data_IF_427584216066
#
_entry.id   IF_427584216066
#
_cell.length_a   1.000
_cell.length_b   1.000
_cell.length_c   1.000
_cell.angle_alpha   90.00
_cell.angle_beta   90.00
_cell.angle_gamma   90.00
#
_symmetry.space_group_name_H-M   'P 1'
#
loop_
_entity.id
_entity.type
_entity.pdbx_description
1 polymer ?
#
# COMPACT_ATOMS: atom_id res chain seq x y z
N UNK A 1 -6.73 31.83 -22.91
CA UNK A 1 -7.96 30.57 -21.77
C UNK A 1 -8.22 29.17 -22.29
N UNK A 2 -8.42 29.06 -23.55
CA UNK A 2 -8.97 27.24 -24.05
C UNK A 2 -7.61 26.42 -23.66
N UNK A 3 -6.65 26.98 -23.81
CA UNK A 3 -5.02 25.58 -24.32
C UNK A 3 -5.16 25.29 -22.31
N UNK A 4 -5.67 25.71 -21.13
CA UNK A 4 -5.27 25.54 -20.09
C UNK A 4 -6.76 24.57 -19.61
N UNK A 5 -8.02 24.43 -20.10
CA UNK A 5 -8.95 23.91 -19.61
C UNK A 5 -8.99 22.69 -20.86
N UNK A 6 -8.59 22.61 -22.14
CA UNK A 6 -8.17 21.22 -22.66
C UNK A 6 -6.68 20.74 -21.62
N UNK A 7 -6.21 20.84 -21.30
CA UNK A 7 -5.09 20.53 -20.38
C UNK A 7 -6.28 19.67 -19.07
N UNK A 8 -6.90 20.50 -18.56
CA UNK A 8 -7.30 20.12 -17.53
C UNK A 8 -7.80 18.71 -17.88
N UNK A 9 -9.10 19.09 -18.75
CA UNK A 9 -9.59 18.06 -19.61
C UNK A 9 -9.00 16.59 -19.78
N UNK A 10 -8.06 16.66 -20.08
CA UNK A 10 -7.15 15.53 -20.39
C UNK A 10 -6.44 14.99 -19.71
N UNK A 11 -6.08 15.82 -18.52
CA UNK A 11 -5.63 15.27 -16.99
C UNK A 11 -6.29 14.25 -16.17
N UNK A 12 -8.09 15.15 -16.51
CA UNK A 12 -9.03 14.22 -15.57
C UNK A 12 -9.79 13.01 -16.46
N UNK A 13 -9.38 13.42 -17.94
CA UNK A 13 -9.66 11.93 -18.58
C UNK A 13 -8.38 10.62 -18.81
N UNK A 14 -7.25 11.28 -18.49
CA UNK A 14 -5.91 10.39 -18.14
C UNK A 14 -6.77 9.51 -16.90
N UNK A 15 -6.98 10.48 -15.70
CA UNK A 15 -7.07 10.15 -14.42
C UNK A 15 -8.06 8.93 -14.29
N UNK A 16 -9.05 8.93 -15.10
CA UNK A 16 -10.30 8.26 -15.06
C UNK A 16 -10.05 6.83 -15.89
N UNK A 17 -9.63 6.95 -16.93
CA UNK A 17 -8.87 5.66 -17.34
C UNK A 17 -7.41 5.16 -16.57
N UNK A 18 -7.02 5.54 -15.66
CA UNK A 18 -6.18 4.81 -15.19
C UNK A 18 -6.77 4.51 -13.37
N UNK A 19 -8.29 4.86 -13.20
CA UNK A 19 -8.45 4.48 -11.85
C UNK A 19 -9.75 3.00 -12.90
N UNK A 20 -10.11 3.50 -14.14
CA UNK A 20 -10.92 1.89 -14.29
C UNK A 20 -9.82 0.96 -15.02
N UNK A 21 -8.30 0.91 -14.79
CA UNK A 21 -7.84 -0.10 -15.06
C UNK A 21 -6.84 -0.64 -13.68
N UNK A 22 -7.42 -0.21 -12.19
CA UNK A 22 -7.34 -0.82 -11.32
C UNK A 22 -7.90 -2.18 -10.99
N UNK A 23 -6.96 -2.77 -11.02
CA UNK A 23 -6.97 -4.46 -10.41
C UNK A 23 -7.36 -4.13 -8.91
N UNK A 24 -8.82 -4.82 -8.32
CA UNK A 24 -9.43 -5.23 -7.48
C UNK A 24 -9.45 -6.51 -6.95
N UNK A 25 -9.07 -6.94 -5.69
CA UNK A 25 -9.02 -8.27 -5.46
C UNK A 25 -7.42 -8.88 -4.87
N UNK A 26 -7.74 -10.08 -4.69
CA UNK A 26 -6.40 -10.66 -4.18
C UNK A 26 -4.69 -10.35 -4.97
N UNK A 27 -3.26 -9.90 -3.92
CA UNK A 27 -2.49 -9.88 -4.64
C UNK A 27 -1.82 -10.87 -5.23
N UNK A 28 -1.34 -11.24 -6.20
CA UNK A 28 -0.82 -12.10 -6.46
C UNK A 28 0.90 -12.31 -6.48
N UNK A 29 1.40 -13.59 -6.77
CA UNK A 29 2.85 -13.80 -6.52
C UNK A 29 3.88 -12.71 -7.50
N UNK A 30 3.19 -12.77 -8.66
CA UNK A 30 3.77 -11.76 -9.12
C UNK A 30 3.94 -9.82 -9.05
N UNK A 31 2.75 -9.87 -8.83
CA UNK A 31 2.45 -8.52 -8.33
C UNK A 31 3.48 -8.24 -6.46
N UNK A 32 3.52 -8.99 -5.97
CA UNK A 32 4.15 -9.13 -5.04
C UNK A 32 5.83 -9.03 -5.31
N UNK A 33 6.09 -9.73 -6.15
CA UNK A 33 7.67 -9.99 -6.72
C UNK A 33 8.21 -8.55 -7.36
N UNK A 34 7.14 -8.14 -8.42
CA UNK A 34 7.18 -6.67 -8.83
C UNK A 34 7.35 -5.43 -7.65
N UNK A 35 6.61 -5.06 -6.73
CA UNK A 35 6.58 -4.53 -5.66
C UNK A 35 7.72 -5.02 -5.00
N UNK A 36 8.50 -5.61 -4.41
CA UNK A 36 9.42 -6.18 -3.37
C UNK A 36 10.84 -5.46 -4.07
N UNK A 37 10.92 -6.31 -5.62
CA UNK A 37 12.17 -5.99 -6.13
C UNK A 37 12.35 -4.51 -6.76
N UNK A 38 11.21 -3.18 -6.87
CA UNK A 38 11.11 -2.08 -7.11
C UNK A 38 11.61 -1.52 -5.48
N UNK A 39 11.14 -2.01 -4.49
CA UNK A 39 11.43 -1.19 -3.20
C UNK A 39 13.02 -1.96 -2.72
N UNK A 40 13.38 -2.94 -3.19
CA UNK A 40 15.01 -3.07 -3.05
C UNK A 40 15.92 -2.38 -3.56
N UNK A 41 15.18 -1.30 -5.30
CA UNK A 41 16.34 -0.83 -6.07
C UNK A 41 16.04 1.12 -5.22
N UNK A 42 14.84 1.08 -5.72
CA UNK A 42 14.22 2.18 -5.14
C UNK A 42 14.47 2.45 -3.59
N UNK A 43 14.46 1.77 -2.57
CA UNK A 43 13.54 2.18 -1.63
C UNK A 43 12.07 2.14 -1.02
N UNK A 44 11.68 2.30 0.05
CA UNK A 44 10.29 1.87 0.63
C UNK A 44 9.91 3.65 0.44
N UNK A 45 8.72 4.00 0.10
CA UNK A 45 8.03 5.20 -0.27
C UNK A 45 7.41 6.13 -1.49
N UNK A 46 7.21 6.93 -1.47
CA UNK A 46 6.51 7.61 -2.85
C UNK A 46 5.21 6.43 -3.59
N UNK A 47 4.29 6.15 -2.66
CA UNK A 47 3.61 4.30 -3.45
C UNK A 47 2.75 5.07 -4.43
N UNK A 48 2.32 6.25 -4.40
CA UNK A 48 1.88 6.61 -6.16
C UNK A 48 2.62 6.53 -7.27
N UNK A 49 4.09 6.76 -7.35
CA UNK A 49 4.77 6.67 -8.19
C UNK A 49 5.48 5.44 -8.33
N UNK A 50 5.91 4.57 -7.57
CA UNK A 50 5.70 3.60 -6.82
C UNK A 50 5.09 2.35 -7.82
N UNK A 51 3.79 2.35 -7.82
CA UNK A 51 3.10 1.59 -8.64
C UNK A 51 2.99 2.00 -9.69
N UNK A 52 3.07 3.30 -10.29
CA UNK A 52 3.45 3.39 -11.87
C UNK A 52 4.47 2.72 -12.21
N UNK A 53 5.84 3.22 -11.92
CA UNK A 53 6.54 3.00 -12.28
C UNK A 53 7.38 1.11 -12.32
N UNK A 54 6.90 0.21 -11.17
CA UNK A 54 6.94 -1.05 -11.04
C UNK A 54 5.87 -1.63 -11.96
N UNK A 55 4.85 -0.75 -12.96
CA UNK A 55 4.01 -1.59 -13.71
C UNK A 55 2.90 -2.28 -12.85
N UNK A 56 2.95 -1.38 -11.55
CA UNK A 56 1.55 -2.24 -11.16
C UNK A 56 -0.01 -1.74 -11.14
N UNK A 57 -0.86 -2.18 -11.75
CA UNK A 57 -2.34 -1.72 -11.97
C UNK A 57 -3.21 -1.90 -10.69
N UNK A 58 -2.39 -1.57 -9.61
CA UNK A 58 -2.91 -0.96 -8.18
C UNK A 58 -2.48 0.31 -7.59
N UNK A 59 -3.37 0.56 -6.72
CA UNK A 59 -3.25 2.31 -6.03
C UNK A 59 -2.05 2.09 -4.95
N UNK A 60 -1.19 3.04 -4.51
CA UNK A 60 0.04 3.61 -4.09
C UNK A 60 -0.45 3.39 -2.72
N UNK A 61 -1.97 3.69 -2.31
CA UNK A 61 -2.40 3.08 -0.63
C UNK A 61 -2.28 1.24 -1.02
N UNK A 62 -2.90 0.95 -1.20
CA UNK A 62 -2.31 -0.48 -1.92
C UNK A 62 -1.34 -1.39 -1.87
N UNK A 63 -0.56 -0.58 -2.53
CA UNK A 63 1.08 -1.21 -2.20
C UNK A 63 1.88 -0.67 -1.08
N UNK A 64 1.44 0.45 -0.79
CA UNK A 64 1.59 0.59 1.09
C UNK A 64 1.34 -0.51 1.74
N UNK A 65 -0.28 -1.03 1.76
CA UNK A 65 -0.91 -1.54 3.02
C UNK A 65 -0.62 -3.11 2.75
N UNK A 66 0.00 -3.70 1.17
CA UNK A 66 1.05 -5.06 0.93
C UNK A 66 2.03 -4.90 1.12
N UNK A 67 2.94 -3.50 1.38
CA UNK A 67 4.47 -4.16 1.56
C UNK A 67 4.02 -4.11 3.43
N UNK A 68 3.77 -3.19 4.10
CA UNK A 68 3.51 -3.20 5.50
C UNK A 68 3.26 -3.74 6.30
N UNK A 69 2.42 -4.60 5.64
CA UNK A 69 1.22 -5.88 6.33
C UNK A 69 1.59 -7.43 6.67
N UNK A 70 2.45 -7.43 5.23
CA UNK A 70 2.71 -8.70 4.38
C UNK A 70 3.87 -8.71 3.98
N UNK A 71 4.55 -7.73 2.83
CA UNK A 71 5.66 -8.30 2.29
C UNK A 71 7.18 -7.90 3.06
N UNK A 72 7.29 -6.58 4.03
CA UNK A 72 8.62 -6.03 5.04
C UNK A 72 9.04 -7.04 5.81
N UNK A 73 10.51 -7.72 5.32
CA UNK A 73 10.67 -8.46 6.24
C UNK A 73 11.21 -8.82 7.62
N UNK A 74 10.46 -7.23 8.45
CA UNK A 74 10.10 -7.11 9.80
C UNK A 74 8.79 -7.65 10.29
N UNK A 75 8.11 -7.83 9.59
CA UNK A 75 6.57 -8.44 9.69
C UNK A 75 6.56 -10.01 10.64
N UNK A 76 7.05 -9.64 12.08
CA UNK A 76 6.68 -11.43 12.43
C UNK A 76 5.09 -12.03 11.87
N UNK A 77 5.26 -13.62 12.01
CA UNK A 77 4.21 -13.65 11.18
C UNK A 77 4.45 -15.25 12.43
N UNK A 78 3.17 -15.59 13.34
CA UNK A 78 3.35 -16.65 13.81
C UNK A 78 2.01 -16.14 15.33
N UNK A 79 2.90 -17.23 15.98
CA UNK A 79 1.43 -17.53 17.71
C UNK A 79 2.28 -16.19 18.19
N UNK A 80 1.42 -15.56 18.79
CA UNK A 80 1.73 -14.31 20.22
C UNK A 80 2.23 -15.18 21.20
N UNK A 81 3.07 -14.45 21.61
CA UNK A 81 3.63 -15.54 22.63
C UNK A 81 3.20 -15.20 24.49
N UNK A 82 3.43 -16.08 25.03
CA UNK A 82 2.60 -15.08 26.27
C UNK A 82 2.77 -14.06 26.78
N UNK A 83 4.10 -13.53 26.45
CA UNK A 83 4.49 -12.06 27.25
C UNK A 83 3.90 -11.10 26.41
N UNK A 84 3.80 -11.69 25.05
CA UNK A 84 3.27 -10.01 24.30
C UNK A 84 1.87 -10.57 24.45
N UNK A 85 1.31 -11.68 24.67
CA UNK A 85 -0.43 -11.45 24.98
C UNK A 85 -0.65 -10.51 26.14
N UNK A 86 0.04 -10.89 27.46
CA UNK A 86 -0.32 -9.98 28.01
C UNK A 86 0.47 -8.48 28.37
N UNK A 87 1.68 -8.37 27.51
CA UNK A 87 1.41 -6.90 27.11
C UNK A 87 0.53 -6.29 26.71
N UNK A 88 -0.08 -6.91 25.25
CA UNK A 88 -1.15 -6.49 24.75
C UNK A 88 -2.53 -5.73 25.84
N UNK A 89 -2.65 -6.99 26.72
CA UNK A 89 -3.84 -7.15 27.40
C UNK A 89 -3.60 -5.38 28.28
N UNK A 90 -2.21 -5.42 28.85
CA UNK A 90 -1.82 -4.50 29.63
C UNK A 90 -2.23 -2.85 29.14
N UNK A 91 -1.30 -3.07 27.76
CA UNK A 91 -1.74 -1.94 26.97
C UNK A 91 -3.42 -1.47 26.38
N UNK A 92 -3.87 -1.91 26.13
CA UNK A 92 -5.41 -2.20 26.19
C UNK A 92 -6.11 -1.92 27.24
N UNK A 93 -5.76 -2.16 28.01
CA UNK A 93 -6.57 -1.66 29.76
C UNK A 93 -5.87 -0.53 29.93
N UNK A 94 -4.70 0.27 29.59
CA UNK A 94 -4.03 1.43 29.72
C UNK A 94 -4.56 2.69 29.02
N UNK A 95 -4.69 1.85 27.84
CA UNK A 95 -5.37 2.82 26.73
C UNK A 95 -6.43 2.49 25.41
N UNK A 96 -7.02 1.75 25.79
CA UNK A 96 -8.21 0.67 24.56
C UNK A 96 -7.77 0.64 23.87
N UNK A 97 -8.87 0.57 22.71
CA UNK A 97 -8.22 0.16 21.39
C UNK A 97 -8.26 1.41 20.60
N UNK A 98 -6.86 1.65 20.37
CA UNK A 98 -6.31 2.76 19.65
C UNK A 98 -5.54 2.05 18.18
N UNK A 99 -5.55 0.82 17.99
CA UNK A 99 -5.69 0.59 16.73
C UNK A 99 -5.59 1.60 15.68
N UNK A 100 -5.05 2.04 14.55
CA UNK A 100 -5.24 2.87 13.66
C UNK A 100 -5.19 1.39 12.51
N UNK A 101 -6.59 1.42 11.56
CA UNK A 101 -6.45 0.10 10.23
C UNK A 101 -5.64 1.83 9.37
N UNK A 102 -4.54 1.56 9.04
CA UNK A 102 -4.36 2.45 7.72
C UNK A 102 -4.88 2.04 6.47
#
# INVERSE_FOLDING_TARGET
MANLSIKSENYKKASEEEISELRRGPWTIEEDTLLIRYIAVHGEGQWNILAKQAGLKRTGKSCRLRWLNYLKPDVKRGNLTLQEQLLILELHSKWGNRYIFP
#
